data_IF_670490608847
#
_entry.id   IF_670490608847
#
_cell.length_a   1.000
_cell.length_b   1.000
_cell.length_c   1.000
_cell.angle_alpha   90.00
_cell.angle_beta   90.00
_cell.angle_gamma   90.00
#
_symmetry.space_group_name_H-M   'P 1'
#
loop_
_entity.id
_entity.type
_entity.pdbx_description
1 polymer ?
#
# COMPACT_ATOMS: atom_id res chain seq x y z
N UNK A 1 -6.84 -6.34 6.22
CA UNK A 1 -7.84 -5.35 5.13
C UNK A 1 -7.95 -5.94 4.18
N UNK A 2 -9.06 -6.17 3.06
CA UNK A 2 -9.45 -7.08 2.23
C UNK A 2 -10.11 -6.26 1.07
N UNK A 3 -9.62 -6.24 -0.34
CA UNK A 3 -10.26 -5.71 -0.98
C UNK A 3 -11.76 -6.42 -1.40
N UNK A 4 -12.96 -5.57 -2.17
CA UNK A 4 -12.98 -4.04 -1.80
C UNK A 4 -13.31 -3.17 -0.87
N UNK A 5 -12.88 -3.81 0.11
CA UNK A 5 -13.66 -2.89 1.46
C UNK A 5 -12.21 -2.07 2.33
N UNK A 6 -12.47 -0.61 2.02
CA UNK A 6 -11.72 0.92 2.61
C UNK A 6 -11.70 0.15 4.20
N UNK A 7 -10.74 0.99 4.80
CA UNK A 7 -10.68 0.75 6.72
C UNK A 7 -11.64 1.94 7.27
N UNK A 8 -13.11 1.44 7.75
CA UNK A 8 -13.46 2.14 8.37
C UNK A 8 -13.37 3.44 9.63
N UNK A 9 -12.49 3.59 10.15
CA UNK A 9 -11.55 4.61 10.84
C UNK A 9 -10.56 5.44 10.52
N UNK A 10 -10.64 6.51 10.78
CA UNK A 10 -9.59 6.88 10.54
C UNK A 10 -8.16 6.51 10.94
N UNK A 11 -6.46 6.59 10.89
CA UNK A 11 -5.29 6.87 11.31
C UNK A 11 -5.28 8.21 11.57
N UNK A 12 -5.07 8.39 12.78
CA UNK A 12 -3.90 9.46 13.16
C UNK A 12 -2.82 9.27 13.49
N UNK A 13 -1.69 10.01 13.11
CA UNK A 13 -0.37 9.82 13.04
C UNK A 13 0.13 11.41 13.18
N UNK A 14 0.93 11.84 13.80
CA UNK A 14 2.32 12.73 14.11
C UNK A 14 3.48 11.96 13.65
N UNK A 15 4.28 13.24 14.29
CA UNK A 15 5.93 13.27 13.90
C UNK A 15 6.83 12.20 14.69
N UNK A 16 5.71 11.04 15.51
CA UNK A 16 6.79 10.13 16.26
C UNK A 16 6.64 8.78 16.13
N UNK A 17 5.60 8.29 15.17
CA UNK A 17 5.19 7.38 14.36
C UNK A 17 4.90 7.77 12.80
N UNK A 18 5.02 5.98 12.30
CA UNK A 18 5.55 6.14 10.86
C UNK A 18 4.23 5.19 10.23
N UNK A 19 3.64 5.37 9.31
CA UNK A 19 2.71 4.53 8.45
C UNK A 19 3.81 3.73 7.72
N UNK A 20 4.18 2.20 8.27
CA UNK A 20 3.50 1.06 6.91
C UNK A 20 2.71 0.43 6.63
N UNK A 21 2.67 0.59 5.49
CA UNK A 21 1.88 -0.15 4.29
C UNK A 21 2.42 -1.10 3.72
N UNK A 22 1.89 -2.75 3.85
CA UNK A 22 2.08 -4.09 3.38
C UNK A 22 1.25 -4.10 2.40
N UNK A 23 1.22 -4.51 1.29
CA UNK A 23 0.08 -5.51 0.67
C UNK A 23 0.77 -6.79 -0.20
N UNK A 24 -0.34 -7.47 -0.73
CA UNK A 24 0.13 -8.26 -1.88
C UNK A 24 -0.72 -8.67 -2.60
N UNK A 25 -0.65 -9.07 -4.12
CA UNK A 25 -1.14 -8.99 -5.09
C UNK A 25 -1.53 -10.62 -5.85
N UNK A 26 -2.63 -10.87 -5.48
CA UNK A 26 -3.15 -12.32 -5.82
C UNK A 26 -4.13 -12.00 -7.32
N UNK A 27 -3.97 -13.29 -8.11
CA UNK A 27 -4.74 -13.48 -9.46
C UNK A 27 -6.01 -13.84 -8.96
N UNK A 28 -6.96 -13.38 -9.47
CA UNK A 28 -8.42 -13.85 -8.78
C UNK A 28 -8.54 -15.08 -9.29
N UNK A 29 -8.30 -15.61 -10.87
CA UNK A 29 -8.46 -17.29 -11.51
C UNK A 29 -7.46 -18.29 -10.54
N UNK A 30 -6.78 -17.83 -10.77
CA UNK A 30 -5.61 -19.26 -10.25
C UNK A 30 -5.63 -19.00 -8.31
N UNK A 31 -6.19 -18.00 -7.50
CA UNK A 31 -6.14 -18.08 -6.16
C UNK A 31 -4.16 -17.53 -6.06
N UNK A 32 -2.92 -17.76 -7.11
CA UNK A 32 -1.86 -17.51 -6.73
C UNK A 32 -1.19 -15.88 -6.68
N UNK A 33 -0.54 -15.79 -5.85
CA UNK A 33 0.45 -14.23 -5.52
C UNK A 33 1.16 -14.30 -6.86
N UNK A 34 0.87 -13.11 -7.49
CA UNK A 34 1.89 -12.79 -8.62
C UNK A 34 2.83 -11.45 -8.16
N UNK A 35 3.48 -11.00 -9.13
CA UNK A 35 4.49 -10.35 -8.52
C UNK A 35 3.90 -9.44 -10.46
N UNK A 36 4.15 -7.80 -10.04
CA UNK A 36 4.14 -7.17 -11.37
C UNK A 36 4.92 -6.14 -10.85
N UNK A 37 5.40 -5.61 -12.34
CA UNK A 37 6.63 -4.49 -12.15
C UNK A 37 6.63 -3.45 -11.59
N UNK A 38 5.78 -2.91 -11.32
CA UNK A 38 5.66 -1.33 -10.53
C UNK A 38 4.84 -1.13 -9.79
N UNK A 39 4.25 -1.07 -8.04
CA UNK A 39 3.33 -0.44 -7.36
C UNK A 39 3.45 0.45 -6.90
N UNK A 40 2.47 2.00 -6.26
CA UNK A 40 2.67 3.18 -6.27
C UNK A 40 1.35 3.17 -4.93
N UNK A 41 1.85 4.10 -4.21
CA UNK A 41 0.96 4.41 -3.12
C UNK A 41 0.69 5.56 -3.12
N UNK A 42 -0.56 6.64 -3.47
CA UNK A 42 -0.83 7.48 -3.30
C UNK A 42 -1.24 8.08 -2.42
N UNK A 43 -0.86 9.28 -1.70
CA UNK A 43 -1.66 9.65 -1.17
C UNK A 43 -2.01 11.36 -1.32
N UNK A 44 -3.55 11.75 -1.17
CA UNK A 44 -3.77 12.54 -1.27
C UNK A 44 -4.53 13.49 -0.41
N UNK A 45 -4.00 14.99 -0.43
CA UNK A 45 -4.70 15.76 0.67
C UNK A 45 -5.70 16.22 0.13
N UNK A 46 -6.96 15.90 0.35
CA UNK A 46 -8.49 16.27 0.33
C UNK A 46 -8.86 17.71 0.26
N UNK A 47 -8.01 18.66 0.92
CA UNK A 47 -8.24 20.49 0.95
C UNK A 47 -7.64 21.03 0.08
N UNK A 48 -6.25 20.60 -0.42
CA UNK A 48 -5.17 21.41 -0.85
C UNK A 48 -5.40 20.52 -2.97
N UNK A 49 -5.72 18.83 -3.02
CA UNK A 49 -5.82 18.96 -3.94
C UNK A 49 -4.25 18.05 -3.97
N UNK A 50 -2.91 18.63 -3.30
CA UNK A 50 -2.52 17.62 -3.57
C UNK A 50 -1.91 16.24 -3.26
N UNK A 51 -0.93 15.84 -4.51
CA UNK A 51 -1.00 14.35 -4.26
C UNK A 51 0.82 14.33 -4.23
N UNK A 52 0.90 12.78 -2.89
CA UNK A 52 2.41 12.64 -3.05
C UNK A 52 2.24 11.03 -3.68
N UNK A 53 3.39 10.22 -4.52
CA UNK A 53 3.19 9.26 -4.63
C UNK A 53 4.67 8.43 -3.96
N UNK A 54 4.51 7.35 -3.61
CA UNK A 54 5.68 6.28 -3.05
C UNK A 54 5.63 5.15 -4.46
N UNK A 55 6.92 5.15 -4.46
CA UNK A 55 6.75 3.81 -4.72
C UNK A 55 7.22 2.52 -4.17
N UNK A 56 6.08 1.08 -3.94
CA UNK A 56 6.63 0.69 -3.25
C UNK A 56 7.20 -0.57 -3.77
N UNK A 57 8.18 -1.11 -2.72
CA UNK A 57 9.23 -1.76 -3.08
C UNK A 57 8.66 -3.88 -2.57
N UNK A 58 9.26 -4.39 -3.77
CA UNK A 58 8.78 -5.53 -3.68
C UNK A 58 9.86 -6.39 -2.35
N UNK A 59 9.34 -7.49 -1.48
CA UNK A 59 10.81 -7.63 -0.81
C UNK A 59 11.01 -8.62 -1.60
N UNK A 60 12.24 -9.43 -1.54
CA UNK A 60 12.29 -10.87 -2.26
C UNK A 60 12.16 -12.05 -1.77
N UNK A 61 10.97 -12.22 -1.95
CA UNK A 61 10.82 -13.94 -1.65
C UNK A 61 9.04 -14.33 -2.13
N UNK A 62 8.78 -15.77 -1.94
CA UNK A 62 8.05 -16.81 -2.27
C UNK A 62 6.50 -15.64 -2.18
N UNK A 63 6.23 -14.36 -1.72
CA UNK A 63 5.18 -14.25 -1.61
C UNK A 63 5.16 -12.88 -2.02
N UNK A 64 5.84 -12.35 -2.89
CA UNK A 64 5.96 -10.61 -3.48
C UNK A 64 5.31 -9.58 -2.30
N UNK A 65 5.59 -9.48 -1.16
CA UNK A 65 5.06 -8.50 -0.11
C UNK A 65 5.59 -7.43 -0.70
N UNK A 66 4.58 -6.54 -0.79
CA UNK A 66 4.87 -4.80 -1.56
C UNK A 66 4.82 -4.08 -0.02
N UNK A 67 6.08 -3.20 -0.24
CA UNK A 67 5.98 -2.58 1.36
C UNK A 67 6.35 -1.20 1.19
N UNK A 68 5.65 -0.61 1.89
CA UNK A 68 5.64 1.23 1.74
C UNK A 68 5.42 1.70 3.04
N UNK A 69 6.75 2.78 3.46
CA UNK A 69 7.11 3.28 4.22
C UNK A 69 6.84 5.01 4.34
N UNK A 70 5.44 5.49 4.77
CA UNK A 70 5.77 7.02 4.64
C UNK A 70 6.02 7.35 6.19
N UNK A 71 7.01 8.69 6.41
CA UNK A 71 7.86 9.42 7.08
C UNK A 71 6.94 10.78 7.26
#
# INVERSE_FOLDING_TARGET
>A
LTYPNALSNNLEIDYHQKLIIKFQIKNKQTDEFIRVQQTFLRITNKKSNKEIIYLAEATNGVNSEYKVEVV
#
